data_IF_664045960610
#
_entry.id   IF_664045960610
#
_cell.length_a   1.000
_cell.length_b   1.000
_cell.length_c   1.000
_cell.angle_alpha   90.00
_cell.angle_beta   90.00
_cell.angle_gamma   90.00
#
_symmetry.space_group_name_H-M   'P 1'
#
loop_
_entity.id
_entity.type
_entity.pdbx_description
1 polymer ?
#
# COMPACT_ATOMS: atom_id res chain seq x y z
N UNK A 1 -4.39 0.84 4.72
CA UNK A 1 -2.97 1.46 4.38
C UNK A 1 -1.69 0.71 4.68
N UNK A 2 -1.53 0.39 5.83
CA UNK A 2 -0.35 -0.08 6.28
C UNK A 2 -0.19 -1.75 5.53
N UNK A 3 -1.01 -2.11 4.52
CA UNK A 3 -0.45 -3.31 3.95
C UNK A 3 0.46 -2.71 2.63
N UNK A 4 -0.24 -2.00 1.87
CA UNK A 4 0.32 -1.98 0.84
C UNK A 4 1.70 -0.86 0.66
N UNK A 5 1.51 -0.25 2.02
CA UNK A 5 2.80 1.18 2.05
C UNK A 5 3.75 -0.07 3.33
N UNK A 6 3.75 -1.06 3.45
CA UNK A 6 4.96 -1.63 3.87
C UNK A 6 6.51 -1.63 2.84
N UNK A 7 5.81 -2.22 1.35
CA UNK A 7 6.98 -2.28 0.30
C UNK A 7 7.91 -0.83 0.29
N UNK A 8 7.08 -0.02 0.54
CA UNK A 8 7.70 1.35 0.18
C UNK A 8 8.79 1.55 1.69
N UNK A 9 8.24 1.66 2.71
CA UNK A 9 9.24 1.71 4.31
C UNK A 9 10.43 1.19 3.96
N UNK A 10 10.01 -0.26 3.47
CA UNK A 10 11.44 -1.52 3.79
C UNK A 10 12.33 -1.51 2.63
N UNK A 11 11.89 -0.89 1.08
CA UNK A 11 12.41 -1.37 0.30
C UNK A 11 13.04 0.34 -0.72
N UNK A 12 12.30 1.23 -0.46
CA UNK A 12 12.80 2.51 -1.36
C UNK A 12 13.88 2.65 -0.08
N UNK A 13 14.84 4.00 -1.13
CA UNK A 13 15.56 4.55 -0.32
C UNK A 13 15.69 5.59 1.15
N UNK A 14 16.39 5.69 1.91
CA UNK A 14 16.19 6.40 3.04
C UNK A 14 15.51 7.93 2.29
N UNK A 15 16.05 8.34 1.53
CA UNK A 15 15.97 9.76 0.99
C UNK A 15 14.45 9.55 0.26
N UNK A 16 14.25 8.87 -0.29
CA UNK A 16 13.03 8.54 -1.18
C UNK A 16 11.84 9.40 -0.66
N UNK A 17 11.36 10.08 -1.23
CA UNK A 17 10.52 11.06 -1.21
C UNK A 17 8.99 10.70 -0.78
N UNK A 18 8.45 9.37 -1.78
CA UNK A 18 7.53 8.61 -1.17
C UNK A 18 7.22 8.08 -0.01
N UNK A 19 8.92 7.36 -0.04
CA UNK A 19 8.79 6.73 1.90
C UNK A 19 9.05 7.90 2.97
N UNK A 20 9.13 9.30 2.59
CA UNK A 20 9.12 9.95 3.33
C UNK A 20 7.38 10.83 3.74
N UNK A 21 7.14 10.74 1.94
CA UNK A 21 5.27 10.96 2.64
C UNK A 21 4.43 9.78 3.42
N UNK A 22 4.56 8.89 3.16
CA UNK A 22 3.99 7.38 3.84
C UNK A 22 4.48 7.79 5.29
N UNK A 23 6.01 7.77 5.80
CA UNK A 23 6.79 8.11 7.09
C UNK A 23 5.33 9.13 7.83
N UNK A 24 5.46 9.87 7.19
CA UNK A 24 4.59 11.27 7.50
C UNK A 24 3.07 10.98 7.85
N UNK A 25 2.24 10.27 7.30
CA UNK A 25 0.98 9.62 7.26
C UNK A 25 1.25 8.82 8.44
N UNK A 26 2.03 7.69 8.79
CA UNK A 26 2.07 7.25 9.74
C UNK A 26 2.47 8.24 11.10
N UNK A 27 3.10 9.18 11.36
CA UNK A 27 3.67 9.38 12.19
C UNK A 27 1.90 10.31 12.73
N UNK A 28 1.37 11.03 11.68
CA UNK A 28 0.28 12.06 12.01
C UNK A 28 -1.25 10.70 12.46
N UNK A 29 -0.69 9.60 12.04
CA UNK A 29 -2.20 8.30 12.35
C UNK A 29 -1.44 8.04 13.72
N UNK A 30 -0.40 7.41 14.26
CA UNK A 30 0.10 7.31 15.29
C UNK A 30 -0.16 8.33 16.47
N UNK A 31 0.23 9.63 16.43
CA UNK A 31 0.23 10.82 17.46
C UNK A 31 -1.29 10.94 17.47
N UNK A 32 -2.41 10.98 16.59
CA UNK A 32 -3.75 11.02 16.45
C UNK A 32 -4.17 10.13 17.42
N UNK A 33 -3.70 8.52 17.40
CA UNK A 33 -4.62 7.39 17.71
C UNK A 33 -3.98 7.47 18.92
N UNK A 34 -2.60 6.96 19.76
CA UNK A 34 -2.46 7.38 21.10
C UNK A 34 -2.92 8.48 22.17
N UNK A 35 -3.18 9.64 21.64
CA UNK A 35 -3.77 10.92 22.29
C UNK A 35 -5.36 10.19 22.20
N UNK A 36 -6.04 9.72 21.52
CA UNK A 36 -7.57 9.24 21.39
C UNK A 36 -7.14 8.30 22.27
N UNK A 37 -6.55 7.14 22.51
CA UNK A 37 -6.45 6.18 23.37
C UNK A 37 -6.07 6.34 24.64
N UNK A 38 -5.40 7.13 24.96
CA UNK A 38 -5.06 7.26 26.12
C UNK A 38 -5.70 7.10 27.36
N UNK A 39 -7.24 7.84 27.36
CA UNK A 39 -8.01 7.62 28.68
C UNK A 39 -8.68 5.76 28.71
N UNK A 40 -8.02 4.70 27.54
CA UNK A 40 -8.73 3.53 27.55
C UNK A 40 -7.52 3.00 27.48
N UNK A 41 -6.36 2.71 27.56
CA UNK A 41 -5.05 2.23 27.25
C UNK A 41 -3.97 2.75 27.98
N UNK A 42 -4.12 3.41 29.03
CA UNK A 42 -3.34 4.15 29.51
C UNK A 42 -1.91 4.05 29.89
N UNK A 43 -1.65 2.69 29.67
CA UNK A 43 -0.24 1.85 29.89
C UNK A 43 0.28 1.92 28.59
N UNK A 44 -0.19 0.94 27.99
CA UNK A 44 0.03 0.82 25.97
C UNK A 44 0.42 2.05 25.83
N UNK A 45 -0.77 3.32 25.95
CA UNK A 45 -0.25 4.45 24.94
C UNK A 45 0.50 5.62 25.75
N UNK A 46 1.41 5.39 27.08
CA UNK A 46 2.05 6.15 27.82
C UNK A 46 3.46 5.14 27.20
N UNK A 47 3.50 4.16 27.00
CA UNK A 47 4.66 2.88 26.62
C UNK A 47 5.04 3.09 25.16
N UNK A 48 4.00 3.30 23.95
CA UNK A 48 4.07 4.25 23.05
C UNK A 48 4.56 5.78 22.95
N UNK A 49 4.37 6.32 23.69
CA UNK A 49 4.82 7.68 23.94
C UNK A 49 5.35 7.77 24.07
N UNK A 50 6.35 6.93 25.26
CA UNK A 50 8.14 7.21 25.15
C UNK A 50 8.86 6.86 24.22
N UNK A 51 8.20 6.10 23.50
CA UNK A 51 9.20 5.91 22.13
C UNK A 51 8.59 6.25 21.08
N UNK A 52 7.72 7.20 20.85
CA UNK A 52 7.26 8.19 19.87
C UNK A 52 7.98 9.06 20.20
N UNK A 53 9.04 9.37 19.00
CA UNK A 53 9.69 11.10 19.22
C UNK A 53 9.17 11.92 19.01
N UNK A 54 8.90 12.33 19.95
CA UNK A 54 7.63 13.97 20.27
C UNK A 54 8.01 14.44 20.97
N UNK A 55 8.54 16.49 20.77
CA UNK A 55 8.64 16.66 21.86
C UNK A 55 7.61 17.35 22.67
N UNK A 56 6.25 16.97 22.69
CA UNK A 56 5.05 18.09 23.34
C UNK A 56 4.47 18.05 23.90
N UNK A 57 5.25 16.74 24.86
CA UNK A 57 5.26 16.38 26.54
C UNK A 57 5.58 15.58 26.94
N UNK A 58 5.91 15.28 28.34
CA UNK A 58 6.52 14.01 28.99
C UNK A 58 5.89 12.92 29.03
N UNK A 59 4.45 13.33 28.76
CA UNK A 59 3.35 11.91 28.83
C UNK A 59 2.38 12.30 28.25
N UNK A 60 1.77 11.52 27.38
CA UNK A 60 0.67 11.55 26.91
C UNK A 60 -0.36 11.71 27.26
N UNK A 61 -0.65 11.73 28.91
CA UNK A 61 -1.28 12.26 29.68
C UNK A 61 -1.77 13.93 29.82
N UNK A 62 -0.62 14.66 29.46
CA UNK A 62 -0.55 16.29 29.56
C UNK A 62 -0.79 16.70 28.39
N UNK A 63 -1.15 15.49 27.08
CA UNK A 63 -1.53 16.14 25.50
C UNK A 63 -2.66 16.86 25.37
N UNK A 64 -3.55 17.46 24.53
CA UNK A 64 -4.65 17.64 24.05
C UNK A 64 -4.92 16.88 23.44
N UNK A 65 -6.30 16.50 23.48
CA UNK A 65 -6.45 15.74 22.22
C UNK A 65 -6.21 16.28 20.46
N UNK A 66 -6.23 15.65 19.60
CA UNK A 66 -5.82 16.37 18.30
C UNK A 66 -6.71 16.52 17.83
N UNK A 67 -6.66 18.09 17.24
CA UNK A 67 -7.70 19.16 16.28
C UNK A 67 -7.95 17.75 15.00
N UNK A 68 -9.21 18.62 14.50
CA UNK A 68 -10.03 17.78 13.33
C UNK A 68 -8.91 18.84 12.49
N UNK A 69 -8.05 17.83 11.27
CA UNK A 69 -7.37 18.44 10.19
C UNK A 69 -8.67 18.32 9.02
N UNK A 70 -8.84 19.36 8.33
CA UNK A 70 -10.12 19.40 7.30
C UNK A 70 -8.97 19.83 5.85
N UNK A 71 -9.37 18.87 4.60
CA UNK A 71 -8.68 18.80 3.42
C UNK A 71 -9.46 19.15 2.69
N UNK A 72 -9.67 20.36 1.78
CA UNK A 72 -10.70 20.94 0.55
C UNK A 72 -10.78 20.04 -0.52
N UNK A 73 -9.72 19.04 -0.57
CA UNK A 73 -10.20 17.86 -1.92
C UNK A 73 -10.64 16.71 -0.90
N UNK A 74 -10.77 16.22 0.18
CA UNK A 74 -11.36 15.33 0.83
C UNK A 74 -12.41 14.52 0.18
N UNK A 75 -13.34 15.29 -0.17
CA UNK A 75 -14.66 14.25 -0.87
C UNK A 75 -14.59 13.81 -2.15
N UNK A 76 -13.65 14.91 -2.88
CA UNK A 76 -13.17 14.41 -4.37
C UNK A 76 -12.27 13.09 -4.39
N UNK A 77 -11.47 13.36 -3.04
CA UNK A 77 -10.29 12.25 -3.00
C UNK A 77 -11.48 10.63 -2.51
N UNK A 78 -12.06 10.66 -1.73
CA UNK A 78 -12.75 9.47 -1.23
C UNK A 78 -13.32 9.25 -2.63
N UNK A 79 -14.35 9.87 -3.36
CA UNK A 79 -14.62 9.22 -4.54
C UNK A 79 -14.08 8.88 -5.43
N UNK A 80 -12.60 9.09 -5.61
CA UNK A 80 -12.04 8.77 -6.03
C UNK A 80 -11.51 7.20 -5.74
N UNK A 81 -11.31 7.14 -4.02
CA UNK A 81 -10.55 6.13 -4.02
C UNK A 81 -11.34 4.85 -4.16
N UNK A 82 -12.67 5.07 -3.46
CA UNK A 82 -14.09 4.20 -3.62
C UNK A 82 -13.68 3.49 -4.70
N UNK A 83 -13.71 4.19 -5.91
CA UNK A 83 -13.50 3.00 -7.52
C UNK A 83 -12.82 2.40 -7.54
N UNK A 84 -11.53 3.36 -6.93
CA UNK A 84 -9.82 2.30 -6.88
C UNK A 84 -10.46 0.57 -6.08
N UNK A 85 -10.64 0.74 -4.70
CA UNK A 85 -11.15 0.31 -3.46
C UNK A 85 -11.93 -1.13 -4.49
N UNK A 86 -13.02 -0.90 -4.96
CA UNK A 86 -13.62 -1.31 -5.56
C UNK A 86 -13.68 -2.78 -6.78
N UNK A 87 -12.19 -1.97 -7.53
CA UNK A 87 -11.06 -3.03 -8.59
C UNK A 87 -10.60 -3.84 -7.83
N UNK A 88 -9.82 -3.15 -6.29
CA UNK A 88 -8.82 -3.81 -5.63
C UNK A 88 -9.69 -5.27 -5.61
N UNK A 89 -10.70 -5.18 -4.76
CA UNK A 89 -11.56 -5.99 -4.21
C UNK A 89 -11.91 -6.87 -4.96
N UNK A 90 -12.07 -7.25 -6.50
CA UNK A 90 -11.95 -8.17 -7.25
C UNK A 90 -11.03 -8.28 -7.56
N UNK A 91 -9.87 -7.69 -7.66
CA UNK A 91 -8.64 -8.49 -7.85
C UNK A 91 -8.18 -9.17 -6.73
N UNK A 92 -8.63 -8.85 -5.02
CA UNK A 92 -8.00 -9.72 -4.13
C UNK A 92 -8.96 -11.03 -4.44
N UNK A 93 -10.29 -10.61 -4.82
CA UNK A 93 -11.03 -12.23 -4.40
C UNK A 93 -10.38 -12.88 -5.82
N UNK A 94 -10.05 -12.57 -6.47
CA UNK A 94 -9.38 -13.49 -7.60
C UNK A 94 -7.59 -14.15 -7.51
N UNK A 95 -7.19 -13.30 -6.79
CA UNK A 95 -5.85 -13.62 -6.34
C UNK A 95 -6.09 -14.95 -5.17
N UNK A 96 -6.79 -14.65 -4.02
CA UNK A 96 -7.44 -15.67 -3.10
C UNK A 96 -8.27 -16.94 -3.97
N UNK A 97 -8.70 -16.78 -4.88
CA UNK A 97 -9.59 -18.31 -6.17
C UNK A 97 -8.03 -19.11 -6.57
N UNK A 98 -7.26 -18.00 -6.86
CA UNK A 98 -5.54 -18.45 -7.64
C UNK A 98 -5.34 -18.48 -6.60
N UNK A 99 -5.14 -18.90 -5.32
CA UNK A 99 -4.45 -19.49 -4.19
C UNK A 99 -5.10 -20.86 -3.35
N UNK A 100 -6.26 -20.55 -3.76
CA UNK A 100 -6.94 -21.84 -3.27
C UNK A 100 -6.66 -22.93 -5.04
N UNK A 101 -6.87 -22.49 -5.53
CA UNK A 101 -6.38 -23.80 -6.66
C UNK A 101 -4.99 -23.88 -7.21
N UNK A 102 -4.35 -23.31 -6.09
CA UNK A 102 -2.56 -23.58 -6.02
C UNK A 102 -1.76 -23.02 -7.09
N UNK A 103 -2.46 -22.15 -7.76
CA UNK A 103 -1.75 -21.64 -9.10
C UNK A 103 -0.85 -21.29 -8.22
N UNK A 104 -0.75 -20.21 -7.61
CA UNK A 104 0.00 -19.04 -6.78
C UNK A 104 0.37 -19.76 -5.13
N UNK A 105 1.12 -19.34 -4.45
CA UNK A 105 1.58 -19.28 -3.05
C UNK A 105 1.17 -18.32 -2.27
N UNK A 106 1.58 -17.07 -3.30
CA UNK A 106 1.46 -15.52 -2.41
C UNK A 106 0.95 -14.48 -3.80
N UNK A 107 0.83 -13.44 -3.42
CA UNK A 107 0.37 -12.31 -4.34
C UNK A 107 1.08 -12.25 -5.04
N UNK A 108 2.85 -11.87 -4.02
CA UNK A 108 4.03 -11.55 -5.31
C UNK A 108 4.28 -12.74 -6.43
N UNK A 109 3.69 -13.95 -6.35
CA UNK A 109 4.02 -14.96 -7.32
C UNK A 109 2.91 -14.63 -8.60
N UNK A 110 2.02 -13.56 -8.00
CA UNK A 110 1.09 -13.21 -9.29
C UNK A 110 1.39 -12.35 -10.23
N UNK A 111 1.18 -12.26 -11.48
CA UNK A 111 0.87 -11.26 -12.60
C UNK A 111 -0.89 -11.23 -12.62
N UNK A 112 -1.16 -9.65 -12.26
CA UNK A 112 -2.93 -9.63 -12.71
C UNK A 112 -3.03 -8.83 -14.27
N UNK A 113 -3.60 -9.17 -14.93
CA UNK A 113 -4.19 -9.10 -15.95
C UNK A 113 -5.71 -8.51 -15.83
N UNK A 114 -5.97 -6.51 -15.70
CA UNK A 114 -6.69 -6.33 -15.40
C UNK A 114 -7.85 -5.38 -16.56
N UNK A 115 -9.18 -5.71 -17.20
CA UNK A 115 -10.09 -5.27 -18.27
C UNK A 115 -10.77 -4.07 -17.22
N UNK A 116 -10.54 -3.08 -17.40
CA UNK A 116 -11.77 -2.21 -17.31
C UNK A 116 -11.92 -0.94 -18.25
N UNK A 117 -13.12 -0.16 -17.58
CA UNK A 117 -13.70 0.95 -18.21
C UNK A 117 -12.36 1.79 -18.77
N UNK A 118 -12.42 2.78 -19.35
CA UNK A 118 -11.52 3.94 -20.07
C UNK A 118 -11.30 4.61 -18.70
N UNK A 119 -12.37 5.01 -18.02
CA UNK A 119 -12.85 6.12 -16.86
C UNK A 119 -12.17 5.09 -15.60
N UNK A 120 -11.88 4.17 -15.54
CA UNK A 120 -11.27 3.40 -14.56
C UNK A 120 -9.91 3.08 -14.48
N UNK A 121 -9.50 3.02 -15.98
CA UNK A 121 -8.29 2.85 -16.59
C UNK A 121 -7.07 4.09 -16.00
N UNK A 122 -7.69 5.16 -16.50
CA UNK A 122 -7.16 6.54 -16.09
C UNK A 122 -6.87 6.82 -15.10
N UNK A 123 -8.05 6.47 -14.18
CA UNK A 123 -7.87 6.54 -12.50
C UNK A 123 -6.82 5.40 -11.80
N UNK A 124 -6.70 4.47 -12.33
CA UNK A 124 -5.40 3.32 -11.95
C UNK A 124 -4.39 3.46 -12.73
N UNK A 125 -4.17 4.35 -13.87
CA UNK A 125 -2.96 4.92 -14.07
C UNK A 125 -2.28 6.05 -13.71
N UNK A 126 -3.12 7.01 -13.47
CA UNK A 126 -2.75 8.65 -13.09
C UNK A 126 -2.95 8.35 -11.41
N UNK A 127 -3.84 7.81 -10.84
CA UNK A 127 -4.02 8.36 -9.14
C UNK A 127 -3.07 7.34 -8.46
N UNK A 128 -2.79 6.42 -9.27
CA UNK A 128 -1.55 5.38 -8.76
C UNK A 128 -0.35 5.75 -8.71
N UNK A 129 -0.10 6.48 -9.94
CA UNK A 129 1.29 7.10 -10.33
C UNK A 129 2.33 5.88 -10.97
N UNK A 130 1.94 4.87 -11.54
CA UNK A 130 2.59 3.98 -12.11
C UNK A 130 2.55 3.17 -11.47
N UNK A 131 2.12 2.68 -10.05
CA UNK A 131 2.55 1.75 -8.83
C UNK A 131 1.21 1.16 -8.92
N UNK A 132 0.59 0.65 -9.68
CA UNK A 132 -0.71 -0.60 -9.54
C UNK A 132 0.07 -1.78 -9.58
N UNK A 133 1.01 -2.59 -9.35
CA UNK A 133 1.54 -3.41 -9.08
C UNK A 133 1.61 -2.93 -7.90
N UNK A 134 2.43 -2.40 -6.69
CA UNK A 134 2.57 -2.42 -5.76
C UNK A 134 1.58 -2.67 -5.05
N UNK A 135 0.75 -1.36 -5.02
CA UNK A 135 -0.52 -1.30 -4.54
C UNK A 135 -1.68 -2.37 -4.53
N UNK A 136 -1.81 -3.35 -5.31
CA UNK A 136 -1.79 -4.74 -5.74
C UNK A 136 -1.16 -6.04 -4.42
N UNK A 137 0.24 -5.33 -4.67
CA UNK A 137 1.05 -6.47 -3.70
C UNK A 137 1.23 -7.49 -4.59
N UNK A 138 1.28 -7.43 -5.71
CA UNK A 138 1.91 -8.33 -6.85
C UNK A 138 3.51 -7.99 -7.64
N UNK A 139 4.13 -9.03 -8.05
CA UNK A 139 4.27 -9.14 -9.11
C UNK A 139 4.79 -8.13 -10.45
N UNK A 140 3.56 -8.22 -10.78
CA UNK A 140 3.18 -7.24 -12.18
C UNK A 140 1.48 -7.00 -12.29
N UNK A 141 0.94 -6.07 -12.66
CA UNK A 141 -0.22 -5.66 -13.22
C UNK A 141 0.19 -4.58 -14.75
N UNK A 142 -0.88 -5.23 -15.26
CA UNK A 142 -1.28 -4.21 -16.31
C UNK A 142 -2.96 -4.01 -17.03
N UNK A 143 -3.24 -3.47 -17.02
CA UNK A 143 -4.46 -2.43 -17.73
C UNK A 143 -4.98 -2.47 -18.87
N UNK A 144 -6.19 -3.22 -19.36
CA UNK A 144 -6.51 -3.17 -20.87
C UNK A 144 -8.32 -2.82 -20.70
N UNK A 145 -8.49 -1.28 -21.59
CA UNK A 145 -9.29 -0.63 -22.03
C UNK A 145 -10.41 -1.94 -22.39
N UNK A 146 -11.70 -2.09 -21.78
CA UNK A 146 -12.13 -3.26 -22.45
C UNK A 146 -14.05 -2.93 -21.53
N UNK A 147 -15.27 -3.36 -22.45
CA UNK A 147 -16.57 -3.10 -21.77
C UNK A 147 -16.84 -3.45 -20.84
N UNK A 148 -16.24 -4.68 -20.65
CA UNK A 148 -16.62 -5.65 -19.34
C UNK A 148 -15.35 -5.68 -17.88
N UNK A 149 -15.50 -5.59 -16.50
CA UNK A 149 -14.58 -5.64 -16.28
C UNK A 149 -14.67 -7.20 -15.66
N UNK A 150 -13.28 -7.29 -15.69
CA UNK A 150 -12.19 -9.11 -15.74
C UNK A 150 -11.17 -8.77 -15.00
N UNK A 151 -10.94 -9.75 -14.00
CA UNK A 151 -9.84 -9.90 -13.58
C UNK A 151 -8.96 -11.10 -14.08
N UNK A 152 -7.95 -11.68 -14.62
CA UNK A 152 -7.23 -12.66 -14.65
C UNK A 152 -5.45 -12.73 -14.22
N UNK A 153 -5.73 -13.39 -13.34
CA UNK A 153 -4.32 -13.88 -11.97
C UNK A 153 -3.61 -15.09 -13.49
N UNK A 154 -2.30 -14.99 -13.91
CA UNK A 154 -1.56 -15.57 -13.44
C UNK A 154 -0.15 -16.03 -13.00
N UNK A 155 0.55 -17.19 -13.39
CA UNK A 155 1.72 -16.72 -12.43
C UNK A 155 2.74 -16.05 -13.12
N UNK A 156 3.46 -15.27 -12.36
CA UNK A 156 4.48 -14.31 -12.75
C UNK A 156 5.46 -15.32 -13.35
N UNK A 157 6.68 -14.46 -14.17
CA UNK A 157 7.76 -15.21 -14.77
C UNK A 157 8.57 -14.25 -14.62
N UNK A 158 9.83 -14.97 -14.57
CA UNK A 158 11.22 -14.67 -14.39
C UNK A 158 12.13 -15.28 -12.99
N UNK A 159 12.84 -14.60 -12.46
CA UNK A 159 13.46 -14.78 -11.13
C UNK A 159 12.96 -14.18 -9.94
N UNK A 160 12.58 -14.73 -9.00
CA UNK A 160 12.05 -14.54 -7.66
C UNK A 160 13.22 -12.97 -6.81
N UNK A 161 13.09 -11.75 -6.59
CA UNK A 161 14.37 -11.45 -5.87
C UNK A 161 14.15 -11.43 -4.70
N UNK A 162 15.35 -11.95 -4.37
CA UNK A 162 15.66 -12.17 -2.68
C UNK A 162 15.55 -10.95 -1.94
N UNK A 163 15.51 -9.59 -2.33
CA UNK A 163 15.52 -8.84 -1.19
C UNK A 163 13.64 -8.62 -1.54
N UNK A 164 12.99 -8.14 -2.60
CA UNK A 164 11.61 -7.68 -2.48
C UNK A 164 10.66 -9.11 -2.68
N UNK A 165 11.21 -9.99 -3.13
CA UNK A 165 10.27 -11.26 -3.71
C UNK A 165 9.73 -11.06 -4.55
N UNK A 166 9.19 -10.10 -5.49
CA UNK A 166 8.64 -10.11 -6.94
C UNK A 166 9.19 -10.64 -7.69
N UNK A 167 8.56 -11.39 -8.72
CA UNK A 167 9.45 -11.80 -9.59
C UNK A 167 9.51 -10.93 -11.16
N UNK A 168 10.96 -10.76 -11.49
CA UNK A 168 11.40 -9.82 -12.39
C UNK A 168 11.77 -10.92 -13.64
N UNK A 169 11.31 -10.41 -14.98
CA UNK A 169 12.25 -11.04 -15.85
C UNK A 169 13.55 -10.29 -16.36
N UNK A 170 14.39 -9.17 -15.25
CA UNK A 170 15.22 -8.27 -15.13
C UNK A 170 15.59 -7.89 -14.70
N UNK A 171 15.87 -9.39 -13.40
CA UNK A 171 17.01 -9.45 -12.65
C UNK A 171 18.70 -9.19 -13.11
N UNK A 172 19.05 -9.22 -11.97
CA UNK A 172 20.78 -9.20 -12.46
C UNK A 172 21.30 -10.11 -12.01
N UNK A 173 22.82 -10.42 -12.01
CA UNK A 173 23.27 -11.48 -11.47
C UNK A 173 23.64 -12.02 -10.56
N UNK A 174 23.02 -11.40 -9.30
CA UNK A 174 22.79 -11.33 -8.04
C UNK A 174 21.04 -11.83 -8.03
N UNK A 175 20.22 -11.41 -8.79
CA UNK A 175 18.95 -11.90 -9.16
C UNK A 175 17.94 -10.73 -8.23
N UNK A 176 18.67 -9.70 -8.28
CA UNK A 176 17.69 -8.30 -7.80
C UNK A 176 17.12 -7.82 -8.80
N UNK A 177 15.95 -7.49 -9.06
CA UNK A 177 15.09 -6.36 -9.73
C UNK A 177 15.31 -5.15 -9.69
N UNK A 178 15.39 -4.56 -10.91
CA UNK A 178 15.85 -2.93 -11.34
C UNK A 178 15.52 -2.35 -10.07
N UNK A 179 14.47 -2.50 -9.43
CA UNK A 179 13.94 -1.87 -7.98
C UNK A 179 15.09 -1.81 -7.43
N UNK A 180 15.25 -2.72 -7.12
CA UNK A 180 16.02 -3.31 -5.98
C UNK A 180 17.81 -3.29 -6.21
N UNK A 181 18.48 -3.24 -7.05
CA UNK A 181 19.92 -2.51 -7.78
C UNK A 181 19.71 -1.19 -6.84
#
# INVERSE_FOLDING_TARGET
YCDFTKDILYRNALNDTRRRQVQTVYWKCLDALVKLWAPFLCYTTEEVWMHFNNDEAESVHYCHFPAVESYANAEALKEEFASLLDVRTDVMKALEESRNAKTIGTAQEAEVQLTVCEEDADKLNEGLNGSLAQWLIVSKATVEVGAERSVKVVKATGTKCPRCWNYSTEADENGLCPRCQ
#
